data_IF_350283852062
#
_entry.id   IF_350283852062
#
_cell.length_a   1.000
_cell.length_b   1.000
_cell.length_c   1.000
_cell.angle_alpha   90.00
_cell.angle_beta   90.00
_cell.angle_gamma   90.00
#
_symmetry.space_group_name_H-M   'P 1'
#
loop_
_entity.id
_entity.type
_entity.pdbx_description
1 polymer ?
#
# COMPACT_ATOMS: atom_id res chain seq x y z
N UNK A 1 8.69 -4.38 71.64
CA UNK A 1 7.81 -4.21 71.67
C UNK A 1 7.28 -4.73 69.83
N UNK A 2 6.48 -5.70 69.63
CA UNK A 2 6.25 -5.98 68.46
C UNK A 2 5.33 -4.49 67.46
N UNK A 3 6.01 -4.34 66.23
CA UNK A 3 4.85 -3.47 65.67
C UNK A 3 5.04 -3.86 63.70
N UNK A 4 4.23 -4.93 63.44
CA UNK A 4 4.13 -5.41 62.16
C UNK A 4 2.89 -3.98 61.87
N UNK A 5 3.52 -3.34 60.37
CA UNK A 5 2.09 -2.95 59.31
C UNK A 5 2.29 -3.18 57.71
N UNK A 6 1.45 -3.86 57.52
CA UNK A 6 1.01 -3.69 55.83
C UNK A 6 1.88 -3.31 55.22
N UNK A 7 2.28 -4.63 54.47
CA UNK A 7 3.03 -4.29 52.38
C UNK A 7 1.80 -4.45 51.88
N UNK A 8 1.64 -3.14 51.14
CA UNK A 8 0.64 -2.79 50.58
C UNK A 8 1.36 -3.28 48.46
N UNK A 9 1.22 -4.41 48.07
CA UNK A 9 1.43 -4.83 46.37
C UNK A 9 0.55 -4.20 45.64
N UNK A 10 0.69 -2.86 45.27
CA UNK A 10 -0.29 -2.38 44.25
C UNK A 10 0.17 -3.23 42.88
N UNK A 11 -0.60 -3.86 42.59
CA UNK A 11 -0.78 -4.90 41.16
C UNK A 11 -1.79 -4.10 40.05
N UNK A 12 -0.80 -3.53 39.53
CA UNK A 12 -1.25 -2.88 38.50
C UNK A 12 -1.24 -3.33 36.83
N UNK A 13 -3.06 -3.73 36.88
CA UNK A 13 -3.56 -4.83 35.97
C UNK A 13 -3.63 -3.79 34.65
N UNK A 14 -3.18 -3.76 33.78
CA UNK A 14 -3.09 -3.06 32.42
C UNK A 14 -4.05 -3.78 31.65
N UNK A 15 -5.86 -3.63 31.61
CA UNK A 15 -6.80 -4.01 30.47
C UNK A 15 -5.91 -3.53 29.39
N UNK A 16 -5.30 -4.35 28.67
CA UNK A 16 -5.01 -4.10 27.24
C UNK A 16 -6.75 -4.15 26.64
N UNK A 17 -7.65 -3.35 26.42
CA UNK A 17 -8.53 -3.32 25.31
C UNK A 17 -8.21 -3.55 24.29
N UNK A 18 -8.54 -4.36 23.20
CA UNK A 18 -8.40 -4.01 22.00
C UNK A 18 -9.10 -2.46 21.73
N UNK A 19 -8.43 -1.30 21.71
CA UNK A 19 -9.36 -1.06 21.03
C UNK A 19 -9.99 -0.61 19.59
N UNK A 20 -11.25 -0.45 19.33
CA UNK A 20 -11.68 -0.23 17.81
C UNK A 20 -10.90 0.87 17.80
N UNK A 21 -10.26 1.06 17.13
CA UNK A 21 -9.09 1.96 15.99
C UNK A 21 -10.17 2.79 15.58
N UNK A 22 -11.02 3.86 16.28
CA UNK A 22 -11.74 4.46 15.07
C UNK A 22 -10.77 5.64 14.37
N UNK A 23 -9.92 4.71 13.55
CA UNK A 23 -9.47 5.90 12.69
C UNK A 23 -9.96 6.67 11.65
N UNK A 24 -9.96 7.61 11.57
CA UNK A 24 -10.44 8.48 9.89
C UNK A 24 -8.94 9.21 10.47
N UNK A 25 -8.10 8.78 8.93
CA UNK A 25 -7.19 9.52 8.40
C UNK A 25 -7.11 10.87 8.08
N UNK A 26 -6.28 11.86 8.16
CA UNK A 26 -6.48 12.98 7.02
C UNK A 26 -5.78 12.33 5.98
N UNK A 27 -5.79 13.20 4.76
CA UNK A 27 -5.39 13.39 3.70
C UNK A 27 -4.02 12.80 3.17
N UNK A 28 -3.09 13.22 3.90
CA UNK A 28 -1.84 13.21 3.96
C UNK A 28 -1.34 12.22 4.29
N UNK A 29 -1.76 11.46 5.77
CA UNK A 29 -1.59 10.56 6.24
C UNK A 29 -1.89 9.34 5.37
N UNK A 30 -3.18 9.44 4.95
CA UNK A 30 -3.32 8.39 3.69
C UNK A 30 -2.62 7.87 2.93
N UNK A 31 -2.31 9.22 2.22
CA UNK A 31 -1.11 9.05 1.13
C UNK A 31 -0.13 8.20 0.99
N UNK A 32 0.52 8.85 2.27
CA UNK A 32 1.26 8.23 2.83
C UNK A 32 1.68 7.10 3.36
N UNK A 33 0.62 6.35 4.07
CA UNK A 33 0.30 5.20 4.32
C UNK A 33 -0.36 4.43 3.00
N UNK A 34 -0.72 4.50 2.91
CA UNK A 34 -1.37 4.29 0.95
C UNK A 34 -0.04 3.78 0.26
N UNK A 35 0.55 4.68 0.22
CA UNK A 35 1.54 4.90 -0.61
C UNK A 35 2.74 3.48 -0.35
N UNK A 36 3.19 3.64 1.22
CA UNK A 36 3.81 2.72 2.21
C UNK A 36 3.72 1.29 1.62
N UNK A 37 2.30 0.91 1.72
CA UNK A 37 1.98 -0.31 1.54
C UNK A 37 1.79 -0.68 -0.20
N UNK A 38 1.72 0.33 -1.03
CA UNK A 38 1.58 -0.58 -2.77
C UNK A 38 3.58 -0.46 -2.37
N UNK A 39 4.15 0.07 -2.01
CA UNK A 39 6.05 0.63 -2.55
C UNK A 39 6.26 -0.98 -1.83
N UNK A 40 5.84 -1.72 -0.73
CA UNK A 40 5.68 -3.13 -0.34
C UNK A 40 5.73 -4.28 -1.42
N UNK A 41 4.89 -3.82 -2.84
CA UNK A 41 5.04 -4.73 -4.00
C UNK A 41 5.88 -4.38 -5.34
N UNK A 42 7.36 -3.19 -4.74
CA UNK A 42 8.12 -2.76 -5.87
C UNK A 42 8.85 -4.00 -6.45
N UNK A 43 8.78 -5.10 -5.99
CA UNK A 43 9.70 -6.07 -6.52
C UNK A 43 8.71 -6.75 -7.20
N UNK A 44 7.89 -7.30 -7.34
CA UNK A 44 6.83 -7.71 -8.05
C UNK A 44 6.60 -6.78 -9.24
N UNK A 45 6.44 -5.27 -9.31
CA UNK A 45 5.99 -4.49 -10.10
C UNK A 45 7.60 -4.28 -10.72
N UNK A 46 8.35 -4.48 -10.15
CA UNK A 46 9.76 -4.59 -11.00
C UNK A 46 9.49 -5.71 -12.03
N UNK A 47 9.09 -6.77 -11.45
CA UNK A 47 9.11 -8.07 -12.47
C UNK A 47 8.15 -8.00 -13.32
N UNK A 48 7.08 -7.26 -12.86
CA UNK A 48 6.28 -7.00 -14.23
C UNK A 48 6.92 -5.91 -15.03
N UNK A 49 7.45 -5.08 -15.12
CA UNK A 49 8.51 -4.38 -15.67
C UNK A 49 9.39 -4.90 -16.41
N UNK A 50 10.82 -5.92 -15.85
CA UNK A 50 11.35 -6.53 -16.24
C UNK A 50 10.81 -7.52 -17.72
N UNK A 51 9.87 -7.87 -17.22
CA UNK A 51 9.26 -8.93 -18.55
C UNK A 51 8.91 -8.07 -19.63
N UNK A 52 8.22 -6.60 -19.50
CA UNK A 52 7.76 -5.95 -20.31
C UNK A 52 8.94 -5.29 -21.08
N UNK A 53 9.91 -5.38 -20.36
CA UNK A 53 11.21 -4.55 -21.17
C UNK A 53 12.08 -5.56 -22.00
N UNK A 54 12.13 -7.10 -21.72
CA UNK A 54 12.47 -8.11 -21.98
C UNK A 54 12.03 -7.99 -23.64
N UNK A 55 10.44 -7.23 -23.86
CA UNK A 55 10.17 -7.00 -25.49
C UNK A 55 10.48 -6.10 -25.93
N UNK A 56 11.03 -5.31 -25.25
CA UNK A 56 10.48 -3.68 -25.88
C UNK A 56 12.00 -3.07 -24.72
N UNK A 57 13.47 -2.92 -25.27
CA UNK A 57 14.59 -2.74 -24.48
C UNK A 57 14.51 -0.72 -24.22
N UNK A 58 13.33 -0.20 -25.23
CA UNK A 58 13.00 1.06 -25.43
C UNK A 58 11.87 1.40 -24.56
N UNK A 59 11.26 0.06 -23.58
CA UNK A 59 10.06 0.60 -22.85
C UNK A 59 10.05 1.67 -21.71
N UNK A 60 9.42 2.84 -22.17
CA UNK A 60 9.13 4.28 -21.23
C UNK A 60 7.86 4.41 -21.26
N UNK A 61 7.14 4.82 -19.93
CA UNK A 61 5.78 5.30 -19.97
C UNK A 61 5.13 5.02 -18.56
N UNK A 62 3.95 5.34 -18.60
CA UNK A 62 3.32 5.58 -17.11
C UNK A 62 2.40 4.92 -17.39
N UNK A 63 2.16 4.38 -15.91
CA UNK A 63 0.78 3.25 -15.48
C UNK A 63 0.56 3.87 -14.22
N UNK A 64 -1.11 4.49 -14.45
CA UNK A 64 -1.82 5.02 -13.99
C UNK A 64 -3.00 3.84 -13.73
N UNK A 65 -3.39 3.49 -11.93
CA UNK A 65 -3.93 3.00 -11.12
C UNK A 65 -4.86 3.92 -10.34
N UNK A 66 -6.79 3.65 -10.66
CA UNK A 66 -7.49 3.85 -9.76
C UNK A 66 -7.65 2.65 -8.94
N UNK A 67 -7.75 2.83 -7.50
CA UNK A 67 -8.63 1.46 -7.24
C UNK A 67 -8.82 2.19 -5.19
N UNK A 68 -9.81 1.62 -4.90
CA UNK A 68 -10.59 1.78 -3.79
C UNK A 68 -9.96 0.85 -2.68
N UNK A 69 -9.49 1.80 -1.61
CA UNK A 69 -9.41 1.32 0.21
C UNK A 69 -10.46 0.83 0.92
N UNK A 70 -11.34 -0.14 1.28
CA UNK A 70 -12.55 -0.41 1.82
C UNK A 70 -12.74 -0.29 3.24
N UNK A 71 -13.57 0.88 3.56
CA UNK A 71 -13.79 0.90 5.04
C UNK A 71 -13.44 -0.52 5.92
N UNK A 72 -13.44 -0.32 7.31
CA UNK A 72 -13.72 -1.44 8.17
C UNK A 72 -12.58 -2.64 7.98
N UNK A 73 -11.88 -2.87 6.50
CA UNK A 73 -11.15 -3.92 6.10
C UNK A 73 -9.21 -3.33 5.75
N UNK A 74 -9.55 -2.35 5.35
CA UNK A 74 -8.41 -1.59 4.57
C UNK A 74 -8.28 -2.35 3.18
N UNK A 75 -8.98 -3.31 2.60
CA UNK A 75 -8.55 -4.08 1.59
C UNK A 75 -8.30 -3.08 0.30
N UNK A 76 -7.61 -3.46 -0.23
CA UNK A 76 -7.51 -2.64 -1.62
C UNK A 76 -8.56 -3.73 -2.84
N UNK A 77 -9.46 -2.81 -2.92
CA UNK A 77 -10.88 -3.39 -4.02
C UNK A 77 -10.82 -2.71 -5.58
N UNK A 78 -11.25 -3.01 -6.54
CA UNK A 78 -11.29 -2.38 -7.80
C UNK A 78 -10.12 -1.97 -8.43
N UNK A 79 -8.97 -2.15 -8.38
CA UNK A 79 -8.08 -1.82 -9.04
C UNK A 79 -8.10 -2.00 -10.44
N UNK A 80 -7.56 -0.75 -11.40
CA UNK A 80 -8.06 -0.92 -12.56
C UNK A 80 -6.85 0.22 -13.47
N UNK A 81 -6.86 -0.11 -14.68
CA UNK A 81 -5.71 0.44 -15.19
C UNK A 81 -6.47 1.80 -15.87
N UNK A 82 -6.11 3.19 -15.73
CA UNK A 82 -6.42 4.32 -16.40
C UNK A 82 -5.90 4.42 -17.47
N UNK A 83 -6.53 3.56 -18.63
CA UNK A 83 -6.01 3.79 -20.13
C UNK A 83 -5.60 5.14 -20.97
N UNK A 84 -6.30 6.05 -20.31
CA UNK A 84 -6.82 7.40 -20.93
C UNK A 84 -5.64 7.63 -20.41
N UNK A 85 -5.21 8.24 -18.79
CA UNK A 85 -3.74 8.69 -18.40
C UNK A 85 -2.46 7.74 -18.37
N UNK A 86 -2.99 6.37 -18.69
CA UNK A 86 -1.53 5.57 -19.38
C UNK A 86 -1.05 5.89 -20.54
N UNK A 87 0.10 5.96 -20.84
CA UNK A 87 1.03 5.76 -21.42
C UNK A 87 2.14 4.44 -22.16
N UNK A 88 2.08 3.34 -21.45
CA UNK A 88 2.61 2.06 -21.45
C UNK A 88 1.83 0.92 -21.85
N UNK A 89 2.28 0.49 -22.37
CA UNK A 89 1.51 -0.75 -22.46
C UNK A 89 0.81 -1.83 -21.80
N UNK A 90 -0.64 -2.06 -22.15
CA UNK A 90 -1.49 -2.80 -21.12
C UNK A 90 -1.22 -3.67 -20.75
N UNK A 91 -0.31 -4.80 -20.87
CA UNK A 91 0.58 -6.09 -20.05
C UNK A 91 1.07 -5.50 -19.45
N UNK A 92 1.38 -4.35 -18.89
CA UNK A 92 2.14 -3.73 -17.82
C UNK A 92 1.48 -3.24 -16.65
N UNK A 93 0.30 -2.90 -17.31
CA UNK A 93 -0.84 -2.40 -16.24
C UNK A 93 -1.41 -3.39 -15.53
N UNK A 94 -1.64 -4.33 -16.17
CA UNK A 94 -2.74 -5.67 -15.77
C UNK A 94 -1.82 -6.26 -14.68
N UNK A 95 -0.69 -6.29 -15.22
CA UNK A 95 0.46 -6.87 -14.01
C UNK A 95 0.36 -6.22 -13.07
N UNK A 96 0.42 -5.08 -12.48
CA UNK A 96 0.70 -4.01 -11.69
C UNK A 96 -0.59 -3.95 -10.57
N UNK A 97 -1.96 -4.16 -11.59
CA UNK A 97 -3.36 -4.88 -11.19
C UNK A 97 -3.35 -5.98 -10.21
N UNK A 98 -2.08 -6.75 -10.56
CA UNK A 98 -2.45 -8.12 -9.68
C UNK A 98 -2.01 -8.09 -8.66
N UNK A 99 -0.86 -7.12 -8.66
CA UNK A 99 0.36 -6.75 -7.61
C UNK A 99 -0.61 -5.98 -6.75
N UNK A 100 -0.58 -5.34 -6.60
CA UNK A 100 -2.24 -4.27 -5.61
C UNK A 100 -3.53 -4.44 -5.43
N UNK A 101 -4.32 -5.43 -5.87
CA UNK A 101 -5.19 -5.94 -5.75
C UNK A 101 -5.65 -6.71 -4.57
N UNK A 102 -6.18 -6.69 -3.97
CA UNK A 102 -6.29 -7.37 -2.46
C UNK A 102 -5.27 -7.01 -1.50
N UNK A 103 -4.33 -5.86 -1.45
CA UNK A 103 -3.47 -5.54 -0.20
C UNK A 103 -4.83 -5.13 0.90
N UNK A 104 -3.80 -5.03 1.93
CA UNK A 104 -4.76 -4.62 3.19
C UNK A 104 -3.59 -2.92 4.03
N UNK A 105 -4.60 -2.00 4.00
CA UNK A 105 -4.14 -1.19 4.53
C UNK A 105 -4.72 -1.32 6.12
N UNK A 106 -3.33 -1.72 6.95
CA UNK A 106 -3.35 -1.60 8.75
C UNK A 106 -3.14 -0.28 9.12
N UNK A 107 -3.43 0.30 10.38
CA UNK A 107 -4.95 -0.06 10.72
C UNK A 107 -5.67 0.45 9.47
N UNK A 108 -7.18 0.13 9.65
CA UNK A 108 -8.50 0.72 8.65
C UNK A 108 -9.09 1.08 9.26
N UNK A 109 -9.55 2.60 7.97
CA UNK A 109 -9.94 3.53 8.17
C UNK A 109 -11.60 3.17 8.29
N UNK A 110 -12.39 4.42 8.67
CA UNK A 110 -13.68 4.20 9.23
C UNK A 110 -14.32 4.82 7.57
N UNK A 111 -13.73 5.25 6.76
CA UNK A 111 -13.82 6.05 5.76
C UNK A 111 -13.30 4.84 4.41
N UNK A 112 -14.31 4.95 3.50
CA UNK A 112 -13.90 4.21 1.85
C UNK A 112 -12.67 5.92 1.46
N UNK A 113 -11.57 4.87 0.97
CA UNK A 113 -10.53 5.72 0.87
C UNK A 113 -10.34 5.53 -1.05
N UNK A 114 -9.94 6.66 -1.80
CA UNK A 114 -10.01 6.42 -2.88
C UNK A 114 -8.23 7.08 -3.43
N UNK A 115 -8.18 6.25 -3.92
CA UNK A 115 -6.28 6.53 -4.97
C UNK A 115 -6.34 6.61 -6.35
N UNK A 116 -5.55 7.64 -6.76
CA UNK A 116 -4.96 7.22 -7.75
C UNK A 116 -3.40 7.12 -7.82
N UNK A 117 -3.00 5.98 -8.43
CA UNK A 117 -1.66 5.51 -8.78
C UNK A 117 -0.63 5.75 -9.61
N UNK A 118 0.52 6.33 -9.98
CA UNK A 118 1.46 6.69 -11.05
C UNK A 118 2.33 5.75 -11.40
N UNK A 119 2.61 4.79 -11.65
CA UNK A 119 4.05 4.24 -11.65
C UNK A 119 5.29 4.98 -12.90
N UNK A 120 6.13 5.60 -12.74
CA UNK A 120 6.85 5.75 -13.78
C UNK A 120 7.33 4.86 -14.29
N UNK A 121 8.02 4.39 -15.32
CA UNK A 121 9.05 3.75 -16.05
C UNK A 121 9.92 4.16 -17.24
N UNK A 122 11.21 3.80 -16.90
CA UNK A 122 11.96 4.96 -17.57
C UNK A 122 13.58 3.50 -18.00
N UNK A 123 12.93 3.11 -19.62
CA UNK A 123 14.50 2.41 -20.04
C UNK A 123 15.95 2.47 -19.13
N UNK A 124 16.49 2.22 -18.84
CA UNK A 124 18.00 2.77 -19.02
C UNK A 124 18.64 1.93 -20.04
N UNK A 125 18.50 2.16 -21.04
CA UNK A 125 19.38 1.04 -21.72
C UNK A 125 21.00 0.86 -21.19
N UNK A 126 21.35 -0.23 -21.20
CA UNK A 126 22.61 -0.56 -21.32
C UNK A 126 23.41 0.42 -22.53
N UNK A 127 24.67 1.03 -21.90
CA UNK A 127 25.63 1.33 -23.59
C UNK A 127 25.85 -0.03 -24.38
N UNK A 128 25.87 -0.15 -25.39
CA UNK A 128 26.16 -0.49 -26.21
C UNK A 128 27.71 -0.90 -26.02
N UNK A 129 28.02 -1.93 -25.51
CA UNK A 129 29.13 -2.89 -24.99
C UNK A 129 30.52 -2.57 -26.41
#
# INVERSE_FOLDING_TARGET
>A
MRNTILLTALLITSAFAPACTCIARGVDQYRTDTRSLVETKNSAIKACYDRELAKDANLNGDVVINFTVEKKTGVITGAAVDSEASSAPPALGDCIVQAVEGLTLDPYDQRDGIATFTWRFKANPVPAA
#
